data_IF_349891759999
#
_entry.id   IF_349891759999
#
_cell.length_a   1.000
_cell.length_b   1.000
_cell.length_c   1.000
_cell.angle_alpha   90.00
_cell.angle_beta   90.00
_cell.angle_gamma   90.00
#
_symmetry.space_group_name_H-M   'P 1'
#
loop_
_entity.id
_entity.type
_entity.pdbx_description
1 polymer ?
#
# COMPACT_ATOMS: atom_id res chain seq x y z
N UNK A 1 -19.30 -23.78 11.22
CA UNK A 1 -18.68 -23.68 10.22
C UNK A 1 -17.10 -23.21 10.73
N UNK A 2 -16.32 -24.28 9.75
CA UNK A 2 -14.88 -24.19 10.03
C UNK A 2 -14.34 -22.70 10.35
N UNK A 3 -13.60 -22.14 10.64
CA UNK A 3 -12.98 -20.77 10.66
C UNK A 3 -11.75 -21.54 9.41
N UNK A 4 -11.79 -19.96 8.90
CA UNK A 4 -11.40 -19.86 7.31
C UNK A 4 -9.96 -19.23 8.13
N UNK A 5 -8.53 -19.91 8.14
CA UNK A 5 -7.93 -19.33 8.24
C UNK A 5 -6.68 -19.05 7.39
N UNK A 6 -6.20 -17.86 7.36
CA UNK A 6 -5.36 -17.44 6.26
C UNK A 6 -3.71 -18.48 6.36
N UNK A 7 -3.33 -18.92 4.81
CA UNK A 7 -2.94 -19.86 4.87
C UNK A 7 -1.27 -19.40 3.96
N UNK A 8 -0.36 -19.84 4.36
CA UNK A 8 0.52 -19.21 3.45
C UNK A 8 0.53 -19.73 1.98
N UNK A 9 0.71 -19.04 0.86
CA UNK A 9 0.77 -19.62 -0.55
C UNK A 9 1.77 -20.35 -1.53
N UNK A 10 3.26 -19.70 -0.66
CA UNK A 10 4.12 -20.38 -1.43
C UNK A 10 5.48 -19.66 -0.65
N UNK A 11 6.58 -19.79 -1.45
CA UNK A 11 7.93 -20.28 -0.28
C UNK A 11 8.23 -19.24 0.20
N UNK A 12 8.33 -17.94 -1.02
CA UNK A 12 8.55 -16.59 -0.77
C UNK A 12 8.95 -15.72 0.47
N UNK A 13 9.86 -15.84 1.18
CA UNK A 13 10.10 -14.69 2.27
C UNK A 13 10.97 -13.71 2.71
N UNK A 14 9.84 -12.38 2.10
CA UNK A 14 10.20 -11.28 1.98
C UNK A 14 10.48 -10.35 3.21
N UNK A 15 11.58 -9.41 3.06
CA UNK A 15 12.64 -8.87 4.24
C UNK A 15 11.17 -7.62 5.12
N UNK A 16 10.43 -6.89 3.51
CA UNK A 16 9.47 -6.28 3.73
C UNK A 16 8.15 -6.05 2.90
N UNK A 17 7.65 -7.25 2.71
CA UNK A 17 6.66 -7.47 2.07
C UNK A 17 5.24 -6.31 1.97
N UNK A 18 4.77 -5.60 0.96
CA UNK A 18 4.03 -4.55 1.23
C UNK A 18 3.59 -4.34 -0.09
N UNK A 19 2.81 -3.03 -0.12
CA UNK A 19 2.02 -2.62 -1.36
C UNK A 19 1.35 -3.22 -2.38
N UNK A 20 0.90 -4.15 -1.48
CA UNK A 20 -0.22 -5.16 -2.39
C UNK A 20 -1.48 -5.06 -3.02
N UNK A 21 -1.68 -5.06 -4.30
CA UNK A 21 -2.57 -5.08 -5.19
C UNK A 21 -3.03 -5.80 -5.79
N UNK A 22 -4.64 -6.04 -6.18
CA UNK A 22 -4.84 -6.62 -7.15
C UNK A 22 -5.39 -5.89 -8.20
N UNK A 23 -5.14 -5.80 -9.52
CA UNK A 23 -4.86 -5.36 -11.11
C UNK A 23 -5.93 -5.50 -11.44
N UNK A 24 -6.91 -6.56 -10.62
CA UNK A 24 -8.21 -6.72 -11.51
C UNK A 24 -7.77 -7.93 -12.53
N UNK A 25 -6.34 -8.12 -13.17
CA UNK A 25 -5.82 -9.67 -13.53
C UNK A 25 -4.46 -10.07 -12.86
N UNK A 26 -4.06 -9.53 -11.87
CA UNK A 26 -2.31 -9.92 -11.22
C UNK A 26 -2.72 -9.34 -9.74
N UNK A 27 -2.23 -10.02 -8.94
CA UNK A 27 -1.91 -9.51 -7.97
C UNK A 27 -0.55 -9.14 -7.99
N UNK A 28 0.10 -7.96 -7.58
CA UNK A 28 1.51 -7.30 -7.67
C UNK A 28 1.75 -7.01 -6.31
N UNK A 29 2.55 -6.97 -5.70
CA UNK A 29 3.31 -6.61 -4.20
C UNK A 29 4.73 -6.08 -4.44
N UNK A 30 5.33 -5.42 -3.39
CA UNK A 30 6.90 -4.46 -3.38
C UNK A 30 7.52 -5.54 -2.01
N UNK A 31 8.49 -5.56 -2.31
CA UNK A 31 9.77 -5.83 -1.21
C UNK A 31 10.45 -4.57 -1.19
N UNK A 32 9.84 -3.48 -0.10
CA UNK A 32 10.36 -2.51 0.23
C UNK A 32 11.90 -2.40 -0.11
N UNK A 33 12.51 -2.80 1.33
CA UNK A 33 14.06 -2.41 1.08
C UNK A 33 14.75 -2.89 0.09
N UNK A 34 14.04 -4.48 -0.53
CA UNK A 34 14.81 -4.64 -1.84
C UNK A 34 15.05 -4.31 -3.17
N UNK A 35 13.64 -2.98 -3.18
CA UNK A 35 13.69 -2.39 -4.27
C UNK A 35 12.80 -3.39 -5.36
N UNK A 36 12.15 -4.17 -4.72
CA UNK A 36 11.43 -4.71 -5.84
C UNK A 36 10.34 -5.19 -5.58
N UNK A 37 9.52 -5.46 -7.45
CA UNK A 37 8.37 -4.84 -7.76
C UNK A 37 7.69 -6.51 -8.14
N UNK A 38 7.13 -7.25 -7.40
CA UNK A 38 6.70 -8.65 -7.46
C UNK A 38 5.34 -9.05 -8.25
N UNK A 39 5.20 -9.79 -8.78
CA UNK A 39 3.69 -10.15 -9.58
C UNK A 39 3.49 -11.83 -8.70
N UNK A 40 2.47 -12.10 -8.37
CA UNK A 40 1.94 -13.57 -7.75
C UNK A 40 1.15 -14.31 -9.17
N UNK A 41 2.30 -15.30 -9.52
CA UNK A 41 1.61 -16.46 -10.30
C UNK A 41 0.41 -17.15 -9.69
N UNK A 42 -0.19 -17.72 -11.34
CA UNK A 42 -1.75 -17.81 -10.68
C UNK A 42 -1.07 -19.53 -10.43
N UNK A 43 -0.11 -20.44 -10.33
CA UNK A 43 0.03 -21.63 -9.99
C UNK A 43 -0.03 -21.10 -8.17
N UNK A 44 -0.48 -21.72 -8.15
CA UNK A 44 -0.31 -21.42 -6.12
C UNK A 44 0.45 -21.33 -5.52
N UNK A 45 1.52 -22.45 -5.60
CA UNK A 45 2.69 -22.72 -5.15
C UNK A 45 3.62 -22.18 -5.86
N UNK A 46 3.69 -21.36 -6.80
CA UNK A 46 4.99 -21.07 -7.67
C UNK A 46 5.33 -19.85 -6.96
N UNK A 47 7.11 -19.51 -6.96
CA UNK A 47 7.48 -18.12 -6.33
C UNK A 47 7.11 -17.37 -6.87
N UNK A 48 7.11 -16.43 -5.94
CA UNK A 48 7.16 -14.85 -7.20
C UNK A 48 8.15 -14.29 -8.36
N UNK A 49 7.19 -13.59 -9.12
CA UNK A 49 8.19 -13.33 -10.28
C UNK A 49 8.51 -11.81 -10.19
N UNK A 50 9.73 -11.64 -10.11
CA UNK A 50 10.13 -10.42 -10.32
C UNK A 50 9.63 -9.72 -11.68
N UNK A 51 9.11 -8.73 -11.75
CA UNK A 51 8.85 -7.62 -12.57
C UNK A 51 9.85 -6.26 -12.63
N UNK A 52 10.69 -6.11 -11.79
CA UNK A 52 11.30 -4.72 -12.03
C UNK A 52 12.18 -4.98 -10.23
N UNK A 53 13.69 -4.56 -10.49
CA UNK A 53 14.43 -4.64 -9.87
C UNK A 53 14.64 -2.63 -9.62
N UNK A 54 15.22 -1.74 -8.48
CA UNK A 54 15.53 -0.97 -8.35
C UNK A 54 16.49 -0.49 -7.34
N UNK A 55 17.74 0.55 -7.38
CA UNK A 55 18.40 0.49 -6.78
C UNK A 55 17.90 1.44 -4.96
N UNK A 56 17.38 1.15 -5.45
CA UNK A 56 16.45 2.29 -3.82
C UNK A 56 15.41 1.62 -3.57
N UNK A 57 14.88 1.56 -2.82
CA UNK A 57 13.69 1.54 -1.90
C UNK A 57 12.30 1.41 -2.48
N UNK A 58 11.86 0.31 -3.15
CA UNK A 58 10.27 0.49 -3.73
C UNK A 58 8.88 0.19 -2.84
N UNK A 59 8.46 1.44 -2.46
CA UNK A 59 7.51 1.67 -1.15
C UNK A 59 5.67 0.92 -1.72
N UNK A 60 5.39 1.13 -2.94
CA UNK A 60 4.40 0.92 -3.75
C UNK A 60 4.01 1.33 -5.25
N UNK A 61 3.44 0.61 -5.64
CA UNK A 61 2.98 1.16 -7.40
C UNK A 61 1.39 0.84 -7.26
N UNK A 62 0.69 1.55 -8.58
CA UNK A 62 0.08 1.67 -9.24
C UNK A 62 0.45 1.77 -10.72
N UNK A 63 -1.19 0.78 -11.55
CA UNK A 63 -1.20 0.87 -12.68
C UNK A 63 -1.13 2.22 -13.29
N UNK A 64 -0.55 2.42 -15.11
CA UNK A 64 -0.68 3.64 -15.34
C UNK A 64 -1.78 3.52 -16.57
N UNK A 65 -2.80 4.17 -16.09
CA UNK A 65 -3.75 4.06 -17.26
C UNK A 65 -3.78 4.33 -18.79
N UNK A 66 -3.83 3.11 -19.68
CA UNK A 66 -3.42 3.48 -21.03
C UNK A 66 -2.05 2.69 -21.36
N UNK A 67 -1.25 2.39 -20.33
CA UNK A 67 0.01 2.35 -20.60
C UNK A 67 0.57 1.17 -20.04
N UNK A 68 0.22 -0.05 -20.62
CA UNK A 68 0.32 -1.45 -19.89
C UNK A 68 1.48 -1.59 -19.33
N UNK A 69 2.00 -2.35 -18.31
CA UNK A 69 3.33 -2.84 -17.90
C UNK A 69 4.29 -1.32 -17.40
N UNK A 70 3.45 -0.57 -17.43
CA UNK A 70 3.97 1.11 -16.70
C UNK A 70 2.98 0.74 -15.58
N UNK A 71 4.28 1.06 -14.28
CA UNK A 71 3.87 1.51 -13.10
C UNK A 71 4.15 2.88 -12.70
N UNK A 72 3.30 3.79 -12.11
CA UNK A 72 3.34 5.04 -10.90
C UNK A 72 3.89 4.36 -9.82
N UNK A 73 5.25 4.78 -9.33
CA UNK A 73 5.90 4.24 -8.07
C UNK A 73 6.24 5.11 -7.42
N UNK A 74 5.94 4.87 -6.39
CA UNK A 74 6.35 5.69 -4.68
C UNK A 74 8.02 5.25 -3.97
N UNK A 75 9.09 5.39 -5.02
CA UNK A 75 10.12 4.99 -4.43
C UNK A 75 11.59 6.02 -4.26
N UNK A 76 12.76 5.23 -3.46
CA UNK A 76 13.36 5.79 -3.14
C UNK A 76 12.94 7.41 -2.22
N UNK A 77 12.88 8.70 -2.73
CA UNK A 77 12.72 9.84 -2.34
C UNK A 77 11.54 10.59 -2.79
N UNK A 78 11.01 9.70 -3.69
CA UNK A 78 9.84 10.27 -4.43
C UNK A 78 9.00 9.45 -5.73
N UNK A 79 8.56 10.09 -6.36
CA UNK A 79 7.83 9.57 -7.30
C UNK A 79 8.43 9.28 -8.65
N UNK A 80 8.12 8.09 -9.46
CA UNK A 80 8.68 7.63 -10.73
C UNK A 80 7.49 6.86 -12.00
N UNK A 81 8.04 6.83 -12.71
CA UNK A 81 7.38 6.12 -13.65
C UNK A 81 8.33 5.01 -13.85
N UNK A 82 7.88 3.36 -13.50
CA UNK A 82 8.99 2.31 -14.14
C UNK A 82 8.40 1.58 -15.24
N UNK A 83 9.20 1.71 -16.49
CA UNK A 83 8.60 1.55 -17.70
C UNK A 83 8.93 -0.17 -17.75
N UNK A 84 7.98 -0.83 -18.76
CA UNK A 84 8.17 -2.15 -19.17
C UNK A 84 10.33 -2.73 -19.55
N UNK A 85 10.59 -1.91 -19.75
CA UNK A 85 11.99 -2.03 -19.83
C UNK A 85 13.09 -1.66 -18.77
N UNK A 86 12.58 -1.45 -17.97
CA UNK A 86 13.22 -1.50 -16.55
C UNK A 86 13.66 0.40 -16.31
N UNK A 87 13.13 0.97 -17.04
CA UNK A 87 13.88 2.84 -17.26
C UNK A 87 13.15 3.02 -15.82
N UNK A 88 13.20 3.90 -15.30
CA UNK A 88 12.98 4.79 -14.32
C UNK A 88 13.35 6.33 -14.61
N UNK A 89 11.99 6.94 -14.70
CA UNK A 89 11.21 8.16 -14.94
C UNK A 89 11.08 8.96 -13.94
N UNK A 90 11.87 9.91 -13.33
CA UNK A 90 11.67 10.85 -11.86
C UNK A 90 10.56 12.02 -12.24
N UNK A 91 9.19 11.73 -11.23
CA UNK A 91 8.58 12.72 -11.66
C UNK A 91 8.25 13.89 -10.72
N UNK A 92 8.73 13.30 -9.40
CA UNK A 92 9.26 14.81 -8.60
C UNK A 92 10.19 13.54 -7.27
N UNK A 93 10.96 14.43 -6.77
CA UNK A 93 12.15 13.88 -5.74
C UNK A 93 11.74 14.80 -4.46
N UNK A 94 10.26 14.95 -3.96
CA UNK A 94 10.37 15.97 -3.00
C UNK A 94 11.65 16.41 -1.33
N UNK A 95 11.39 14.75 -0.85
CA UNK A 95 12.00 14.49 0.18
C UNK A 95 13.88 14.16 -0.26
N UNK A 96 14.57 14.83 -1.68
CA UNK A 96 15.85 15.00 -1.76
C UNK A 96 15.75 16.05 -0.57
N UNK A 97 17.31 15.99 -0.36
CA UNK A 97 18.24 16.94 0.27
C UNK A 97 17.30 17.01 2.13
N UNK A 98 16.17 16.56 2.78
CA UNK A 98 15.77 16.66 3.79
C UNK A 98 16.63 16.23 4.70
N UNK A 99 16.30 16.64 5.70
CA UNK A 99 17.70 16.51 7.08
C UNK A 99 17.74 15.06 7.27
N UNK A 100 16.48 14.71 7.38
CA UNK A 100 16.81 13.32 8.12
C UNK A 100 17.02 12.08 7.11
N UNK A 101 17.39 11.02 6.76
CA UNK A 101 17.22 10.00 5.30
C UNK A 101 15.44 10.17 5.37
N UNK A 102 14.84 10.15 4.34
CA UNK A 102 13.86 9.92 4.19
C UNK A 102 13.63 8.44 2.88
N UNK A 103 12.98 8.04 2.66
CA UNK A 103 11.62 7.22 2.13
C UNK A 103 10.58 6.96 1.84
N UNK A 104 10.16 7.01 0.49
CA UNK A 104 8.74 7.19 0.30
C UNK A 104 8.34 5.05 1.14
N UNK A 105 7.07 4.99 1.44
CA UNK A 105 6.58 4.00 2.16
C UNK A 105 5.01 3.42 1.61
N UNK A 106 4.14 3.69 2.04
CA UNK A 106 2.73 3.60 1.00
C UNK A 106 2.34 4.12 0.17
N UNK A 107 2.05 3.56 -0.59
CA UNK A 107 1.09 4.56 -1.56
C UNK A 107 -0.21 3.93 -2.51
N UNK A 108 -1.22 4.85 -2.80
CA UNK A 108 -1.70 4.47 -3.61
C UNK A 108 -2.42 4.78 -4.87
N UNK A 109 -3.50 4.16 -5.88
CA UNK A 109 -4.53 5.48 -7.01
C UNK A 109 -5.10 5.81 -5.96
N UNK A 110 -5.76 6.77 -6.15
CA UNK A 110 -7.34 7.08 -5.67
C UNK A 110 -8.51 7.01 -7.72
N UNK A 111 -9.83 6.54 -7.08
CA UNK A 111 -11.12 6.12 -8.07
C UNK A 111 -10.87 7.57 -9.23
N UNK A 112 -10.48 8.69 -8.71
CA UNK A 112 -10.06 9.51 -9.82
C UNK A 112 -8.94 9.61 -10.68
N UNK A 113 -8.14 8.83 -10.40
CA UNK A 113 -6.49 8.49 -10.72
C UNK A 113 -5.52 9.04 -10.43
N UNK A 114 -5.56 10.22 -9.55
CA UNK A 114 -4.58 10.69 -8.70
C UNK A 114 -3.46 9.33 -8.21
N UNK A 115 -2.19 10.06 -8.04
CA UNK A 115 -1.61 8.99 -6.93
C UNK A 115 -0.97 9.07 -5.33
N UNK A 116 -1.32 8.72 -4.80
CA UNK A 116 -1.05 9.00 -3.44
C UNK A 116 -0.24 8.62 -2.02
N UNK A 117 1.22 8.98 -2.36
CA UNK A 117 2.02 8.42 -1.95
C UNK A 117 2.85 9.09 -0.26
N UNK A 118 2.71 8.29 0.64
CA UNK A 118 3.49 8.76 2.22
C UNK A 118 5.03 8.41 1.95
N UNK A 119 5.55 9.42 2.67
CA UNK A 119 6.98 9.34 2.59
C UNK A 119 6.99 9.41 4.50
N UNK A 120 8.35 8.65 4.75
CA UNK A 120 8.72 8.68 6.48
C UNK A 120 10.34 8.53 5.96
N UNK A 121 10.78 9.32 7.40
CA UNK A 121 12.29 8.93 7.84
C UNK A 121 12.79 7.56 7.85
N UNK A 122 13.57 7.31 7.55
CA UNK A 122 14.17 5.82 8.02
C UNK A 122 13.84 4.92 9.66
N UNK A 123 14.20 6.02 10.43
CA UNK A 123 14.62 5.93 11.79
C UNK A 123 13.60 6.04 12.50
N UNK A 124 11.74 6.61 11.89
CA UNK A 124 11.02 6.53 11.94
C UNK A 124 10.58 8.02 12.73
N UNK A 125 11.56 8.62 12.69
CA UNK A 125 11.11 10.20 13.18
C UNK A 125 10.21 10.99 13.71
N UNK A 126 9.72 11.40 14.94
CA UNK A 126 8.42 11.90 15.29
C UNK A 126 8.26 12.87 14.08
N UNK A 127 6.99 12.81 13.18
CA UNK A 127 6.79 13.93 12.36
C UNK A 127 7.12 14.43 10.92
N UNK A 128 8.48 13.69 10.73
CA UNK A 128 9.25 13.20 9.48
C UNK A 128 8.57 13.66 8.37
N UNK A 129 7.46 12.38 7.98
CA UNK A 129 6.83 11.66 6.94
C UNK A 129 5.87 12.89 6.52
N UNK A 130 5.38 12.80 5.44
CA UNK A 130 4.50 13.57 4.57
C UNK A 130 3.63 13.00 3.61
N UNK A 131 2.29 13.13 2.88
CA UNK A 131 1.59 12.67 2.20
C UNK A 131 1.78 14.02 1.07
N UNK A 132 1.85 12.80 -0.26
CA UNK A 132 2.42 13.50 -1.70
C UNK A 132 0.91 13.22 -2.44
N UNK A 133 0.63 13.88 -3.23
CA UNK A 133 -0.38 13.69 -4.17
C UNK A 133 0.20 13.78 -5.77
N UNK A 134 0.48 12.87 -6.60
CA UNK A 134 0.70 13.26 -7.91
C UNK A 134 -0.83 13.67 -8.66
N UNK A 135 -1.39 14.54 -9.01
CA UNK A 135 -2.36 15.35 -10.02
C UNK A 135 -2.10 14.66 -11.28
N UNK A 136 -3.33 14.55 -12.26
CA UNK A 136 -3.41 14.65 -13.23
C UNK A 136 -3.05 15.00 -14.51
N UNK A 137 -2.04 15.98 -14.05
CA UNK A 137 -1.31 17.01 -14.96
C UNK A 137 -0.30 16.80 -14.82
N UNK A 138 0.32 15.73 -13.95
CA UNK A 138 1.75 15.36 -13.82
C UNK A 138 2.59 16.51 -12.21
N UNK A 139 1.40 17.31 -11.83
CA UNK A 139 2.12 17.62 -10.70
C UNK A 139 2.12 16.93 -9.14
N UNK A 140 3.06 17.01 -8.80
CA UNK A 140 3.20 16.31 -7.37
C UNK A 140 3.42 17.15 -6.27
N UNK A 141 2.09 17.42 -5.43
CA UNK A 141 1.80 18.63 -4.32
C UNK A 141 2.14 17.87 -2.62
N UNK A 142 2.79 18.52 -2.12
CA UNK A 142 2.29 17.89 -0.27
C UNK A 142 1.02 18.34 0.10
N UNK A 143 0.48 17.58 0.61
CA UNK A 143 -0.65 17.23 0.84
C UNK A 143 -1.06 17.50 2.29
N UNK A 144 -0.39 16.71 2.87
CA UNK A 144 -0.11 16.22 4.44
C UNK A 144 1.41 16.83 4.86
N UNK A 145 1.73 16.92 6.06
CA UNK A 145 3.21 16.84 6.75
C UNK A 145 2.50 16.20 7.94
N UNK A 146 3.77 16.22 8.67
CA UNK A 146 3.44 16.12 10.12
C UNK A 146 3.40 14.67 10.81
N UNK A 147 3.24 13.19 9.87
CA UNK A 147 2.84 12.18 9.87
C UNK A 147 4.43 11.78 10.38
N UNK A 148 4.25 10.52 11.32
CA UNK A 148 5.34 9.98 11.53
C UNK A 148 5.88 9.03 10.80
N UNK A 149 4.62 7.66 10.29
CA UNK A 149 4.58 6.49 9.44
C UNK A 149 3.33 6.93 8.49
N UNK A 150 3.38 7.19 7.38
CA UNK A 150 2.07 7.36 7.00
C UNK A 150 1.84 5.91 6.11
N UNK A 151 0.23 5.33 6.32
CA UNK A 151 0.12 4.14 6.02
C UNK A 151 -1.43 4.32 5.88
N UNK A 152 -1.85 3.06 5.23
CA UNK A 152 -3.32 2.60 3.45
C UNK A 152 -3.00 3.07 3.01
N UNK A 153 -2.90 4.69 2.35
CA UNK A 153 -3.92 5.31 2.40
C UNK A 153 -4.98 4.48 1.27
N UNK A 154 -6.35 4.28 2.31
CA UNK A 154 -6.79 3.66 1.40
C UNK A 154 -8.40 4.14 1.03
N UNK A 155 -9.01 4.09 -0.22
CA UNK A 155 -10.15 4.92 -0.31
C UNK A 155 -11.49 4.19 -0.56
N UNK A 156 -12.35 4.93 -0.35
CA UNK A 156 -13.58 4.47 -0.53
C UNK A 156 -14.18 4.31 -1.93
N UNK A 157 -14.87 3.20 -2.53
CA UNK A 157 -15.41 3.10 -3.99
C UNK A 157 -15.50 4.47 -4.62
N UNK A 158 -16.26 5.37 -4.08
CA UNK A 158 -16.52 6.92 -4.82
C UNK A 158 -15.59 7.80 -4.25
N UNK A 159 -14.58 7.57 -3.86
CA UNK A 159 -13.21 8.14 -3.66
C UNK A 159 -13.92 9.65 -2.30
N UNK A 160 -15.01 9.51 -1.67
CA UNK A 160 -15.26 10.40 -0.87
C UNK A 160 -14.49 10.35 0.18
N UNK A 161 -13.77 9.03 0.75
CA UNK A 161 -13.41 9.01 2.38
C UNK A 161 -11.75 8.78 2.25
N UNK A 162 -10.61 9.04 2.49
CA UNK A 162 -9.51 8.22 2.53
C UNK A 162 -9.15 8.18 4.33
N UNK A 163 -8.50 6.98 4.16
CA UNK A 163 -7.98 6.28 5.30
C UNK A 163 -6.48 6.56 5.67
N UNK A 164 -6.14 7.07 6.63
CA UNK A 164 -4.74 7.36 6.32
C UNK A 164 -4.38 6.69 7.71
N UNK A 165 -2.89 5.38 8.42
CA UNK A 165 -2.80 5.44 9.36
C UNK A 165 -1.63 6.50 9.45
N UNK A 166 -1.12 6.92 11.04
CA UNK A 166 -0.07 7.12 11.49
C UNK A 166 0.31 5.79 12.45
N UNK A 167 1.69 5.32 11.92
CA UNK A 167 1.73 3.80 12.12
C UNK A 167 2.12 4.21 13.79
N UNK A 168 2.93 4.92 13.91
CA UNK A 168 3.91 4.71 15.07
C UNK A 168 3.22 5.50 16.27
N UNK A 169 2.21 6.34 15.73
CA UNK A 169 1.13 6.93 16.68
C UNK A 169 -0.16 5.92 17.60
N UNK A 170 -0.17 4.82 16.42
CA UNK A 170 -1.93 3.51 15.98
C UNK A 170 -2.56 4.48 16.15
N UNK A 171 -2.91 5.27 15.62
CA UNK A 171 -4.34 6.27 14.75
C UNK A 171 -4.27 6.08 13.73
N UNK A 172 -5.67 5.49 13.41
CA UNK A 172 -5.99 5.73 11.51
C UNK A 172 -6.92 7.23 11.90
N UNK A 173 -6.79 8.20 10.85
CA UNK A 173 -8.03 9.36 10.63
C UNK A 173 -8.44 8.61 9.21
N UNK A 174 -9.69 9.14 9.15
CA UNK A 174 -10.70 9.31 7.74
C UNK A 174 -10.59 10.82 7.42
N UNK A 175 -9.88 11.14 6.38
CA UNK A 175 -10.43 12.56 5.54
C UNK A 175 -11.43 12.92 4.50
N UNK A 176 -12.51 12.94 4.49
CA UNK A 176 -12.72 13.54 3.27
C UNK A 176 -12.03 14.40 2.28
N UNK A 177 -12.32 13.68 1.19
CA UNK A 177 -11.84 14.16 0.14
C UNK A 177 -13.03 14.56 -1.34
N UNK A 178 -12.43 16.11 -1.72
CA UNK A 178 -13.45 16.32 -3.06
C UNK A 178 -12.81 15.39 -4.21
N UNK A 179 -14.03 14.74 -4.74
CA UNK A 179 -13.61 13.92 -5.64
C UNK A 179 -13.14 14.74 -6.87
N UNK A 180 -13.23 15.97 -7.29
CA UNK A 180 -13.04 16.65 -8.05
C UNK A 180 -11.90 17.41 -7.86
N UNK A 181 -11.30 17.68 -6.73
CA UNK A 181 -10.02 18.49 -6.81
C UNK A 181 -9.43 17.97 -6.09
N UNK A 182 -9.29 16.66 -5.17
CA UNK A 182 -8.49 15.97 -4.01
C UNK A 182 -8.16 16.89 -3.08
N UNK A 183 -8.78 18.06 -2.73
CA UNK A 183 -8.62 18.51 -1.31
C UNK A 183 -9.40 17.41 -0.37
N UNK A 184 -7.96 17.83 0.52
CA UNK A 184 -8.70 17.01 1.85
C UNK A 184 -9.29 17.87 2.72
N UNK A 185 -10.56 17.70 3.50
CA UNK A 185 -11.34 18.04 4.75
C UNK A 185 -10.86 17.87 5.88
N UNK A 186 -11.47 18.69 7.18
CA UNK A 186 -11.19 17.82 8.14
C UNK A 186 -10.92 16.73 8.74
N UNK A 187 -9.87 16.03 9.13
CA UNK A 187 -9.85 14.46 9.47
C UNK A 187 -10.65 14.51 10.53
N UNK A 188 -11.36 13.41 10.87
CA UNK A 188 -12.10 12.67 12.29
C UNK A 188 -10.64 11.24 12.56
N UNK A 189 -11.03 11.06 13.83
CA UNK A 189 -10.38 9.58 14.02
C UNK A 189 -11.09 8.47 13.48
N UNK A 190 -10.50 7.48 12.90
CA UNK A 190 -11.54 6.37 13.00
C UNK A 190 -11.40 5.34 13.67
N UNK A 191 -9.93 4.90 14.24
CA UNK A 191 -9.82 3.68 14.97
C UNK A 191 -8.40 4.16 15.76
N UNK A 192 -8.43 3.72 17.11
CA UNK A 192 -6.77 3.69 17.50
C UNK A 192 -6.34 1.75 17.68
N UNK A 193 -5.53 2.05 17.63
CA UNK A 193 -4.73 0.24 17.34
C UNK A 193 -3.52 0.77 19.20
N UNK A 194 -3.92 -0.17 19.89
CA UNK A 194 -3.20 0.28 21.27
C UNK A 194 -1.87 -1.29 21.19
N UNK A 195 -2.23 -2.05 20.39
CA UNK A 195 -1.18 -3.34 21.01
C UNK A 195 -0.50 -3.68 19.37
N UNK A 196 -0.27 -2.88 18.67
CA UNK A 196 0.26 -2.89 17.69
C UNK A 196 0.18 -1.70 17.09
N UNK A 197 0.83 -1.44 15.61
CA UNK A 197 0.61 -0.54 14.68
C UNK A 197 -0.08 -0.64 13.03
N UNK A 198 -1.32 -0.14 13.06
CA UNK A 198 -2.16 0.16 11.95
C UNK A 198 -1.01 0.29 10.58
N UNK A 199 -1.38 -0.65 9.40
CA UNK A 199 -0.57 -0.67 8.89
C UNK A 199 -1.17 -0.68 7.37
N UNK A 200 -0.62 -1.32 6.05
CA UNK A 200 -1.01 -1.09 4.78
C UNK A 200 -2.87 -1.55 4.87
N UNK A 201 -3.75 -1.38 3.97
CA UNK A 201 -4.99 -0.86 4.33
C UNK A 201 -5.82 -1.42 3.03
N UNK A 202 -7.26 -1.88 2.85
CA UNK A 202 -7.84 -2.05 1.65
C UNK A 202 -9.48 -1.58 2.13
N UNK A 203 -10.10 -1.10 1.60
CA UNK A 203 -11.92 -1.20 1.22
C UNK A 203 -12.59 -1.85 0.47
N UNK A 204 -13.42 -3.53 1.47
CA UNK A 204 -13.77 -3.68 0.64
C UNK A 204 -15.44 -3.60 -0.19
N UNK A 205 -16.24 -3.93 -0.63
CA UNK A 205 -17.25 -3.45 -1.87
C UNK A 205 -18.21 -2.98 -0.68
N UNK A 206 -18.50 -3.31 0.58
CA UNK A 206 -19.34 -2.82 1.67
C UNK A 206 -18.65 -1.40 2.18
N UNK A 207 -17.76 -0.86 2.00
CA UNK A 207 -17.01 -0.03 2.78
C UNK A 207 -16.81 0.17 4.43
N UNK A 208 -16.30 -1.80 4.81
CA UNK A 208 -15.36 -1.86 5.38
C UNK A 208 -13.84 -1.65 5.13
N UNK A 209 -12.90 -1.60 5.87
CA UNK A 209 -11.67 -1.43 6.66
C UNK A 209 -11.35 -2.20 6.78
N UNK A 210 -10.50 -3.46 5.90
CA UNK A 210 -9.58 -4.12 6.22
C UNK A 210 -8.04 -3.64 6.16
N UNK A 211 -7.33 -3.62 7.41
CA UNK A 211 -6.18 -3.41 8.28
C UNK A 211 -4.95 -4.64 8.57
N UNK A 212 -3.83 -4.39 7.64
CA UNK A 212 -3.06 -5.04 8.75
C UNK A 212 -2.26 -4.61 10.35
N UNK A 213 -1.97 -5.25 11.05
CA UNK A 213 -2.24 -4.79 12.28
C UNK A 213 -0.27 -5.69 12.87
N UNK A 214 0.98 -4.09 11.97
CA UNK A 214 1.81 -5.11 12.47
C UNK A 214 2.70 -5.37 13.94
N UNK A 215 3.34 -6.26 13.84
CA UNK A 215 3.59 -7.05 15.56
C UNK A 215 2.53 -7.62 16.30
N UNK A 216 1.34 -7.67 15.96
CA UNK A 216 0.44 -8.39 16.37
C UNK A 216 -0.39 -9.92 15.90
N UNK A 217 0.28 -10.23 14.51
CA UNK A 217 -0.09 -11.07 13.48
C UNK A 217 -1.54 -11.47 13.39
N UNK A 218 -2.14 -10.52 13.63
CA UNK A 218 -3.82 -9.82 12.72
C UNK A 218 -4.07 -8.77 11.78
N UNK A 219 -5.05 -9.11 11.06
CA UNK A 219 -5.18 -8.52 10.11
C UNK A 219 -7.20 -8.37 11.14
N UNK A 220 -7.34 -6.82 10.82
CA UNK A 220 -8.75 -6.48 11.23
C UNK A 220 -9.57 -5.77 10.41
N UNK A 221 -10.65 -6.11 10.15
CA UNK A 221 -11.75 -5.54 9.73
C UNK A 221 -12.66 -4.84 10.46
N UNK A 222 -12.60 -3.52 10.02
CA UNK A 222 -13.72 -2.40 10.88
C UNK A 222 -14.60 -2.05 9.85
N UNK A 223 -15.80 -2.03 10.22
CA UNK A 223 -17.08 -1.11 9.53
C UNK A 223 -16.68 0.17 9.60
N UNK A 224 -17.61 0.62 8.19
CA UNK A 224 -17.68 2.39 8.20
C UNK A 224 -17.60 3.01 9.48
N UNK A 225 -18.04 2.71 10.44
CA UNK A 225 -17.98 3.54 11.71
C UNK A 225 -16.83 3.65 12.76
N UNK A 226 -16.13 2.61 12.44
CA UNK A 226 -15.00 1.85 13.23
C UNK A 226 -15.28 0.79 14.14
N UNK A 227 -16.33 0.37 14.42
CA UNK A 227 -16.92 -0.89 15.07
C UNK A 227 -15.86 -1.95 14.48
N UNK A 228 -14.99 -2.52 14.95
CA UNK A 228 -14.09 -3.92 14.74
C UNK A 228 -15.42 -5.03 14.56
N UNK A 229 -15.22 -5.50 13.18
CA UNK A 229 -16.66 -6.91 12.98
C UNK A 229 -15.57 -8.37 13.04
N UNK A 230 -14.37 -7.92 12.61
CA UNK A 230 -13.70 -9.17 12.24
C UNK A 230 -12.42 -9.29 12.71
N UNK A 231 -11.43 -10.32 13.12
CA UNK A 231 -9.99 -10.26 13.47
C UNK A 231 -9.58 -11.80 12.80
N UNK A 232 -8.55 -11.65 11.97
CA UNK A 232 -7.66 -12.81 11.33
C UNK A 232 -7.00 -12.70 11.90
N UNK A 233 -6.29 -13.98 12.48
CA UNK A 233 -4.90 -14.09 13.01
C UNK A 233 -4.11 -14.89 11.87
N UNK A 234 -2.93 -14.88 12.28
CA UNK A 234 -1.68 -15.07 11.13
C UNK A 234 -1.04 -15.89 12.03
N UNK A 235 0.01 -16.77 11.80
CA UNK A 235 1.34 -17.50 12.30
C UNK A 235 2.21 -16.33 12.44
N UNK A 236 2.60 -15.77 11.27
CA UNK A 236 3.47 -14.99 11.09
C UNK A 236 3.11 -13.55 11.35
N UNK A 237 4.15 -12.65 12.38
CA UNK A 237 3.80 -11.71 13.42
C UNK A 237 3.36 -10.32 12.91
N UNK A 238 4.48 -10.22 11.97
CA UNK A 238 4.40 -8.85 11.42
C UNK A 238 2.98 -8.62 9.85
N UNK A 239 2.34 -8.79 9.92
CA UNK A 239 1.45 -8.62 8.63
C UNK A 239 1.74 -7.39 8.06
N UNK A 240 1.81 -6.71 7.27
CA UNK A 240 2.41 -5.02 6.71
C UNK A 240 1.00 -4.86 5.61
N UNK A 241 0.82 -5.94 4.31
CA UNK A 241 -0.48 -4.99 3.44
C UNK A 241 -1.43 -6.03 3.25
N UNK A 242 -2.81 -5.51 2.79
CA UNK A 242 -3.71 -6.12 2.23
C UNK A 242 -4.28 -5.49 1.36
N UNK A 243 -5.26 -6.55 0.33
CA UNK A 243 -5.87 -6.59 -0.70
C UNK A 243 -6.36 -7.59 -1.07
N UNK A 244 -7.71 -7.18 -1.87
CA UNK A 244 -8.91 -8.32 -1.97
C UNK A 244 -8.86 -8.40 -3.66
N UNK A 245 -8.51 -9.81 -4.41
CA UNK A 245 -8.89 -9.75 -5.63
C UNK A 245 -9.98 -11.08 -5.20
N UNK A 246 -11.39 -10.14 -5.77
CA UNK A 246 -12.47 -10.58 -5.42
C UNK A 246 -12.90 -10.98 -4.26
N UNK A 247 -13.11 -12.11 -3.46
CA UNK A 247 -13.29 -12.79 -2.54
C UNK A 247 -11.84 -13.31 -1.58
N UNK A 248 -10.79 -13.28 -2.30
CA UNK A 248 -9.75 -13.18 -2.03
C UNK A 248 -8.97 -12.56 -1.30
N UNK A 249 -9.07 -12.68 0.44
CA UNK A 249 -8.42 -11.09 0.91
C UNK A 249 -6.39 -12.13 0.76
N UNK A 250 -5.49 -11.08 0.08
CA UNK A 250 -4.10 -11.64 0.36
C UNK A 250 -3.50 -10.64 1.12
N UNK A 251 -2.33 -11.21 2.05
CA UNK A 251 -1.63 -10.07 3.27
C UNK A 251 -0.68 -10.72 2.77
N UNK A 252 0.27 -9.56 2.84
CA UNK A 252 1.78 -9.42 3.03
C UNK A 252 2.39 -9.37 4.55
N UNK A 253 3.52 -10.10 4.89
CA UNK A 253 4.06 -10.30 5.61
C UNK A 253 5.70 -9.62 5.48
N UNK A 254 6.09 -9.77 7.02
CA UNK A 254 7.46 -9.19 6.80
C UNK A 254 8.49 -9.49 7.83
N UNK A 255 9.97 -9.53 7.90
CA UNK A 255 10.49 -10.34 8.79
C UNK A 255 11.34 -9.08 9.27
N UNK A 256 12.29 -7.59 8.62
CA UNK A 256 12.98 -7.17 9.23
C UNK A 256 12.00 -6.31 10.44
N UNK A 257 13.54 -6.13 11.74
CA UNK A 257 12.97 -6.20 12.74
C UNK A 257 12.93 -6.65 13.67
N UNK A 258 13.08 -8.91 13.45
CA UNK A 258 12.53 -9.52 13.85
C UNK A 258 14.22 -10.10 13.98
N UNK A 259 14.32 -10.42 15.38
CA UNK A 259 15.72 -10.98 15.91
C UNK A 259 15.90 -12.29 15.37
N UNK A 260 14.50 -13.13 15.44
CA UNK A 260 14.71 -14.63 15.15
C UNK A 260 12.97 -14.70 14.52
N UNK A 261 13.30 -14.61 13.13
CA UNK A 261 12.06 -14.41 12.02
C UNK A 261 11.74 -16.46 12.27
N UNK A 262 10.23 -16.73 12.69
CA UNK A 262 9.47 -17.52 12.46
C UNK A 262 9.73 -18.29 11.06
N UNK A 263 8.80 -19.50 10.83
CA UNK A 263 8.64 -19.76 9.48
C UNK A 263 7.78 -19.31 8.65
N UNK A 264 6.97 -18.57 9.22
CA UNK A 264 6.18 -17.79 8.27
C UNK A 264 6.36 -16.00 8.16
N UNK A 265 7.18 -15.69 8.99
CA UNK A 265 7.51 -14.34 9.07
C UNK A 265 8.35 -14.04 7.55
N UNK A 266 7.13 -13.28 7.24
CA UNK A 266 7.99 -12.04 5.50
C UNK A 266 6.77 -13.52 4.28
N UNK A 267 5.78 -14.39 4.67
CA UNK A 267 5.28 -15.43 3.84
C UNK A 267 4.12 -13.98 3.07
N UNK A 268 3.84 -14.85 2.23
CA UNK A 268 2.01 -14.20 1.25
C UNK A 268 1.46 -15.05 1.84
N UNK A 269 -0.08 -14.79 2.38
CA UNK A 269 -0.95 -15.59 2.70
C UNK A 269 -2.09 -15.44 2.00
N UNK A 270 -3.40 -16.04 1.95
CA UNK A 270 -4.58 -15.77 1.19
C UNK A 270 -5.31 -16.81 1.98
N UNK A 271 -6.77 -15.99 2.42
CA UNK A 271 -7.63 -16.41 2.48
C UNK A 271 -9.09 -15.86 2.26
N UNK A 272 -10.40 -16.95 1.70
CA UNK A 272 -11.39 -16.47 1.51
C UNK A 272 -11.89 -15.81 2.69
N UNK A 273 -13.24 -14.64 2.22
CA UNK A 273 -14.09 -13.76 2.54
C UNK A 273 -15.34 -13.66 1.81
N UNK A 274 -16.03 -13.19 2.48
CA UNK A 274 -17.52 -13.31 1.96
C UNK A 274 -17.76 -11.95 1.39
N UNK A 275 -17.41 -10.66 1.14
CA UNK A 275 -17.51 -9.29 1.12
C UNK A 275 -16.17 -8.99 -0.04
N UNK A 276 -16.48 -9.31 -1.38
CA UNK A 276 -15.13 -8.78 -2.34
C UNK A 276 -15.06 -7.24 -2.15
N UNK A 277 -13.40 -7.61 -2.65
CA UNK A 277 -12.81 -6.39 -3.15
C UNK A 277 -13.01 -5.70 -4.99
N UNK A 278 -12.58 -4.61 -5.12
CA UNK A 278 -13.02 -4.35 -6.29
C UNK A 278 -10.92 -4.28 -6.86
N UNK A 279 -10.78 -4.34 -8.07
CA UNK A 279 -9.26 -4.03 -8.53
C UNK A 279 -8.74 -2.05 -8.24
N UNK A 280 -7.53 -2.25 -8.05
CA UNK A 280 -7.12 -0.68 -7.64
C UNK A 280 -7.54 -0.30 -8.91
N UNK A 281 -7.63 1.39 -8.71
CA UNK A 281 -7.77 2.42 -9.34
C UNK A 281 -6.46 2.30 -9.98
N UNK A 282 -6.25 2.59 -11.51
CA UNK A 282 -5.10 3.23 -11.65
C UNK A 282 -4.99 4.57 -12.16
N UNK A 283 -3.41 4.93 -12.21
CA UNK A 283 -3.26 6.77 -12.36
C UNK A 283 -3.50 7.12 -13.34
N UNK A 284 -3.92 8.06 -13.52
CA UNK A 284 -4.18 9.01 -14.72
C UNK A 284 -3.76 10.01 -15.00
N UNK A 285 -2.33 9.87 -16.38
CA UNK A 285 -1.50 11.75 -16.64
C UNK A 285 -2.67 12.23 -17.66
N UNK A 286 -3.13 13.29 -17.59
CA UNK A 286 -3.59 14.09 -18.73
C UNK A 286 -2.49 14.71 -19.49
N UNK A 287 -1.99 14.81 -20.87
CA UNK A 287 -0.99 15.05 -21.41
C UNK A 287 0.26 15.56 -21.36
N UNK A 288 0.88 14.40 -20.49
CA UNK A 288 2.20 14.04 -20.28
C UNK A 288 2.46 13.11 -21.20
N UNK A 289 3.14 13.82 -21.73
CA UNK A 289 3.92 12.87 -23.18
C UNK A 289 4.63 11.23 -22.71
N UNK A 290 4.18 9.75 -21.94
CA UNK A 290 4.73 8.95 -21.75
C UNK A 290 5.71 8.21 -23.16
N UNK A 291 6.63 8.75 -23.49
CA UNK A 291 7.36 8.50 -24.57
C UNK A 291 7.64 7.21 -24.69
N UNK A 292 7.31 6.18 -25.20
CA UNK A 292 7.65 4.58 -25.39
C UNK A 292 6.50 3.79 -26.26
N UNK A 293 5.27 4.38 -26.40
CA UNK A 293 4.41 3.17 -27.18
C UNK A 293 4.21 3.03 -28.30
N UNK A 294 5.71 2.07 -28.76
CA UNK A 294 4.98 1.32 -30.67
C UNK A 294 4.27 0.09 -29.90
#
# INVERSE_FOLDING_TARGET
MTAVRPQATRPDRLELGEGIRWTGTEVVLVDILAGRLLSVPQEETAPLRTLAELPVPLGAVAPLAGHHGTWVAAAGTGICLLRPDGTVDWLARPEDGAPARMRMNDAVADPFGRFWAGSMAFDADEGAGSLYRLDRNGTVVRVLDGVTVPNGPAFTPDGSVMYLADSARGVVRRYPVDPATGDLGTPREFVTVEDGSPDGMAVDAEGAVWMAVWGTGTVRRHLPDGTLDRTLRLPARQPAGVCLAGHVLHITTARVGLSAPGPDDGALFAVRVDVPGTPTPACRLDGVRVEGSA
#
